data_IF_832916908120
#
_entry.id   IF_832916908120
#
_cell.length_a   1.000
_cell.length_b   1.000
_cell.length_c   1.000
_cell.angle_alpha   90.00
_cell.angle_beta   90.00
_cell.angle_gamma   90.00
#
_symmetry.space_group_name_H-M   'P 1'
#
loop_
_entity.id
_entity.type
_entity.pdbx_description
1 polymer ?
#
# COMPACT_ATOMS: atom_id res chain seq x y z
N UNK A 1 26.05 18.48 -52.11
CA UNK A 1 26.64 19.01 -50.60
C UNK A 1 25.89 19.45 -49.48
N UNK A 2 24.95 19.23 -49.50
CA UNK A 2 23.93 19.42 -48.02
C UNK A 2 23.80 18.95 -47.33
N UNK A 3 23.91 17.25 -47.67
CA UNK A 3 23.41 15.64 -47.21
C UNK A 3 24.13 15.18 -45.80
N UNK A 4 25.74 15.91 -45.99
CA UNK A 4 25.95 15.27 -44.86
C UNK A 4 25.83 15.98 -43.55
N UNK A 5 25.54 17.29 -43.69
CA UNK A 5 24.90 17.94 -42.35
C UNK A 5 23.76 17.58 -41.84
N UNK A 6 22.89 17.43 -42.20
CA UNK A 6 21.27 17.04 -41.79
C UNK A 6 21.62 15.57 -40.99
N UNK A 7 22.14 14.75 -41.66
CA UNK A 7 22.37 13.12 -41.35
C UNK A 7 23.36 13.16 -40.20
N UNK A 8 23.97 14.40 -39.90
CA UNK A 8 24.62 14.09 -38.58
C UNK A 8 23.79 14.73 -37.15
N UNK A 9 22.82 15.97 -37.52
CA UNK A 9 21.99 16.44 -36.72
C UNK A 9 20.80 15.25 -36.48
N UNK A 10 20.22 14.76 -37.25
CA UNK A 10 19.79 13.82 -37.05
C UNK A 10 19.76 12.29 -35.84
N UNK A 11 21.45 11.85 -36.78
CA UNK A 11 21.50 10.88 -35.62
C UNK A 11 22.23 11.30 -34.31
N UNK A 12 22.03 12.62 -33.67
CA UNK A 12 22.51 13.22 -32.28
C UNK A 12 20.92 13.70 -31.95
N UNK A 13 19.72 13.91 -32.35
CA UNK A 13 18.74 13.96 -32.10
C UNK A 13 18.07 12.34 -31.94
N UNK A 14 18.20 11.23 -32.57
CA UNK A 14 17.99 10.15 -32.28
C UNK A 14 18.61 9.64 -31.09
N UNK A 15 20.21 10.09 -31.31
CA UNK A 15 20.73 8.95 -29.84
C UNK A 15 20.32 10.30 -28.64
N UNK A 16 20.15 11.55 -28.91
CA UNK A 16 19.12 12.22 -27.36
C UNK A 16 18.13 11.71 -26.90
N UNK A 17 16.91 11.33 -27.93
CA UNK A 17 16.16 10.54 -27.87
C UNK A 17 15.62 8.98 -26.88
N UNK A 18 17.30 8.53 -27.69
CA UNK A 18 17.92 7.07 -27.17
C UNK A 18 17.83 7.21 -25.81
N UNK A 19 18.77 8.08 -24.87
CA UNK A 19 19.33 8.58 -24.03
C UNK A 19 18.09 9.20 -22.92
N UNK A 20 17.29 9.82 -23.65
CA UNK A 20 15.77 9.89 -22.57
C UNK A 20 15.26 9.12 -22.27
N UNK A 21 15.18 8.18 -23.21
CA UNK A 21 14.01 6.99 -22.92
C UNK A 21 14.45 5.77 -21.83
N UNK A 22 15.40 5.83 -22.10
CA UNK A 22 16.26 4.87 -21.03
C UNK A 22 16.28 5.53 -19.74
N UNK A 23 16.41 6.86 -19.81
CA UNK A 23 16.56 7.68 -18.40
C UNK A 23 15.11 7.54 -18.05
N UNK A 24 13.93 8.09 -18.73
CA UNK A 24 12.66 7.47 -18.52
C UNK A 24 12.01 6.17 -18.10
N UNK A 25 12.55 5.31 -18.68
CA UNK A 25 12.14 3.70 -18.39
C UNK A 25 13.07 3.54 -17.20
N UNK A 26 14.07 3.54 -16.69
CA UNK A 26 14.90 3.34 -15.63
C UNK A 26 13.95 4.47 -14.28
N UNK A 27 13.87 5.63 -13.93
CA UNK A 27 12.65 5.92 -13.41
C UNK A 27 11.42 5.45 -13.54
N UNK A 28 10.76 4.95 -14.37
CA UNK A 28 9.53 4.93 -13.94
C UNK A 28 9.10 3.26 -13.35
N UNK A 29 10.43 2.48 -13.88
CA UNK A 29 10.35 0.96 -12.99
C UNK A 29 11.29 1.59 -11.85
N UNK A 30 12.13 2.30 -11.52
CA UNK A 30 11.87 2.73 -10.10
C UNK A 30 10.96 3.37 -9.22
N UNK A 31 9.87 4.24 -9.62
CA UNK A 31 8.93 4.64 -9.09
C UNK A 31 7.45 3.66 -9.26
N UNK A 32 7.75 2.81 -10.08
CA UNK A 32 7.07 1.37 -9.54
C UNK A 32 7.11 0.36 -8.65
N UNK A 33 8.67 -0.05 -9.06
CA UNK A 33 9.20 -0.86 -7.55
C UNK A 33 8.80 -0.52 -6.64
N UNK A 34 9.26 0.82 -6.02
CA UNK A 34 8.96 1.50 -4.66
C UNK A 34 7.71 1.35 -4.20
N UNK A 35 6.62 1.72 -5.36
CA UNK A 35 5.00 2.02 -5.18
C UNK A 35 3.96 0.44 -5.02
N UNK A 36 4.94 -0.64 -5.43
CA UNK A 36 4.59 -1.85 -4.73
C UNK A 36 4.97 -2.42 -3.33
N UNK A 37 5.99 -2.18 -2.87
CA UNK A 37 6.35 -2.17 -1.45
C UNK A 37 5.88 -1.15 -0.77
N UNK A 38 4.97 0.05 -1.30
CA UNK A 38 4.47 0.78 -0.73
C UNK A 38 3.09 0.47 -0.46
N UNK A 39 2.74 -0.39 -1.35
CA UNK A 39 0.77 -0.94 -1.40
C UNK A 39 1.28 -1.86 -0.37
N UNK A 40 1.93 -2.96 -0.27
CA UNK A 40 2.22 -4.19 0.70
C UNK A 40 2.21 -3.27 2.21
N UNK A 41 2.85 -2.77 2.38
CA UNK A 41 3.18 -2.00 3.27
C UNK A 41 1.87 -1.56 3.76
N UNK A 42 1.08 -1.05 3.52
CA UNK A 42 -0.02 -0.26 3.70
C UNK A 42 -1.46 -1.79 3.66
N UNK A 43 -1.09 -2.98 3.53
CA UNK A 43 -2.10 -3.54 3.88
C UNK A 43 -1.46 -4.63 5.22
N UNK A 44 -0.12 -4.51 5.31
CA UNK A 44 0.57 -5.00 6.42
C UNK A 44 -0.21 -4.01 7.67
N UNK A 45 -0.04 -3.01 7.29
CA UNK A 45 -0.51 -2.15 7.90
C UNK A 45 -2.23 -2.31 8.59
N UNK A 46 -2.80 -2.99 7.79
CA UNK A 46 -3.74 -3.04 7.77
C UNK A 46 -4.61 -4.13 8.85
N UNK A 47 -3.15 -5.52 8.68
CA UNK A 47 -3.13 -6.34 9.57
C UNK A 47 -2.90 -5.97 11.28
N UNK A 48 -1.48 -5.25 10.95
CA UNK A 48 -1.20 -5.02 12.59
C UNK A 48 -2.27 -4.74 13.32
N UNK A 49 -2.91 -3.79 12.65
CA UNK A 49 -4.44 -3.12 13.17
C UNK A 49 -5.43 -3.84 13.98
N UNK A 50 -5.64 -4.70 12.82
CA UNK A 50 -6.44 -5.84 12.92
C UNK A 50 -6.26 -7.14 13.99
N UNK A 51 -5.31 -7.25 13.99
CA UNK A 51 -4.45 -8.35 15.21
C UNK A 51 -4.17 -7.43 16.34
N UNK A 52 -4.00 -6.52 16.46
CA UNK A 52 -4.12 -5.50 17.88
C UNK A 52 -5.55 -5.54 17.84
N UNK A 53 -6.38 -5.09 17.22
CA UNK A 53 -7.97 -4.90 18.10
C UNK A 53 -8.47 -6.31 17.98
N UNK A 54 -8.32 -7.76 17.43
CA UNK A 54 -8.27 -8.73 18.51
C UNK A 54 -7.74 -9.35 19.34
N UNK A 55 -6.30 -8.84 19.85
CA UNK A 55 -5.99 -8.46 21.17
C UNK A 55 -6.68 -8.10 22.34
N UNK A 56 -7.06 -6.75 22.00
CA UNK A 56 -7.15 -5.93 22.98
C UNK A 56 -8.92 -5.62 22.80
N UNK A 57 -10.14 -6.40 22.16
CA UNK A 57 -11.36 -6.46 22.49
C UNK A 57 -11.56 -5.32 21.71
N UNK A 58 -11.34 -5.16 20.13
CA UNK A 58 -12.10 -4.39 19.27
C UNK A 58 -11.57 -2.81 19.71
N UNK A 59 -10.63 -2.67 20.79
CA UNK A 59 -9.64 -1.29 20.84
C UNK A 59 -9.11 -0.91 19.55
N UNK A 60 -8.86 0.57 19.24
CA UNK A 60 -7.87 0.97 17.71
C UNK A 60 -6.88 1.21 18.67
N UNK A 61 -5.45 0.87 18.24
CA UNK A 61 -4.30 1.15 18.58
C UNK A 61 -4.07 2.62 18.61
N UNK A 62 -3.15 3.16 19.66
CA UNK A 62 -2.97 4.66 19.87
C UNK A 62 -1.55 5.23 19.74
N UNK A 63 -0.55 4.43 19.05
CA UNK A 63 0.63 4.76 18.52
C UNK A 63 1.19 3.45 17.81
N UNK A 64 2.47 3.62 17.46
CA UNK A 64 3.68 3.16 16.46
C UNK A 64 3.67 1.84 17.87
N UNK A 65 3.98 2.03 18.65
CA UNK A 65 4.69 1.77 20.10
C UNK A 65 3.86 0.43 20.11
N UNK A 66 2.19 0.48 20.14
CA UNK A 66 1.53 -0.50 20.13
C UNK A 66 1.53 -1.68 19.58
N UNK A 67 2.04 -1.12 17.90
CA UNK A 67 1.86 -2.52 16.88
C UNK A 67 3.48 -2.90 16.72
N UNK A 68 4.02 -2.53 17.31
CA UNK A 68 5.71 -2.97 17.13
C UNK A 68 5.50 -4.75 17.54
N UNK A 69 4.73 -4.67 18.72
CA UNK A 69 5.01 -6.46 18.70
C UNK A 69 4.83 -7.36 17.73
N UNK A 70 3.66 -6.74 17.38
CA UNK A 70 3.06 -6.98 16.24
C UNK A 70 3.93 -7.61 14.18
N UNK A 71 4.61 -6.51 14.85
CA UNK A 71 5.54 -6.35 13.16
C UNK A 71 6.51 -7.47 13.11
N UNK A 72 7.25 -7.58 14.75
CA UNK A 72 8.40 -8.58 14.48
C UNK A 72 7.41 -10.05 14.19
N UNK A 73 6.56 -10.18 14.93
CA UNK A 73 6.09 -11.74 14.72
C UNK A 73 5.41 -12.12 13.57
N UNK A 74 4.60 -11.37 12.73
CA UNK A 74 3.81 -11.04 11.64
C UNK A 74 4.64 -10.83 10.53
N UNK A 75 5.68 -10.24 10.74
CA UNK A 75 6.66 -9.62 9.53
C UNK A 75 6.08 -9.34 8.41
N UNK A 76 5.35 -8.38 8.41
CA UNK A 76 4.41 -6.98 7.63
C UNK A 76 4.89 -7.31 6.13
N UNK A 77 3.65 -7.62 5.41
CA UNK A 77 3.79 -7.72 4.25
C UNK A 77 5.38 -7.40 2.80
N UNK A 78 5.97 -6.72 3.43
CA UNK A 78 7.30 -5.49 2.87
C UNK A 78 8.22 -6.41 3.30
N UNK A 79 9.16 -7.53 2.51
CA UNK A 79 10.53 -8.11 2.58
C UNK A 79 11.33 -7.03 2.77
N UNK A 80 11.88 -7.08 4.01
CA UNK A 80 13.66 -6.41 4.26
C UNK A 80 13.10 -5.25 4.85
N UNK A 81 12.24 -4.91 5.13
CA UNK A 81 12.06 -3.69 5.93
C UNK A 81 11.95 -3.49 7.43
N UNK A 82 12.68 -2.81 8.04
CA UNK A 82 12.68 -2.29 9.82
C UNK A 82 11.43 -1.88 9.97
N UNK A 83 11.09 -1.95 11.08
CA UNK A 83 9.87 -1.05 11.35
C UNK A 83 9.53 0.45 11.49
N UNK A 84 10.90 0.73 11.70
CA UNK A 84 11.03 2.33 11.76
C UNK A 84 10.91 2.50 10.16
N UNK A 85 11.60 1.93 9.06
CA UNK A 85 11.55 2.10 7.41
C UNK A 85 9.95 1.79 7.24
N UNK A 86 9.34 1.06 7.96
CA UNK A 86 7.62 0.65 7.71
C UNK A 86 6.76 2.00 7.92
N UNK A 87 6.81 2.50 9.28
CA UNK A 87 6.58 3.74 10.10
C UNK A 87 6.51 5.20 9.13
N UNK A 88 7.69 5.38 8.86
CA UNK A 88 8.07 6.62 7.14
C UNK A 88 7.37 6.11 6.27
N UNK A 89 6.72 4.89 6.04
CA UNK A 89 6.35 4.50 4.67
C UNK A 89 4.62 4.78 4.36
N UNK A 90 4.38 4.45 6.15
CA UNK A 90 3.01 4.72 6.45
C UNK A 90 2.44 5.29 7.21
N UNK A 91 1.35 6.15 7.11
CA UNK A 91 0.47 6.83 7.80
C UNK A 91 -0.66 6.29 8.52
N UNK A 92 -1.41 5.88 9.86
CA UNK A 92 -1.99 5.66 10.09
C UNK A 92 -2.91 6.56 11.47
N UNK A 93 -4.25 6.73 10.98
CA UNK A 93 -4.67 7.84 11.88
C UNK A 93 -4.94 6.86 13.62
N UNK A 94 -3.96 6.87 14.60
CA UNK A 94 -4.29 6.74 15.81
C UNK A 94 -5.06 7.76 16.63
N UNK A 95 -5.57 8.50 15.89
CA UNK A 95 -6.63 9.22 16.51
C UNK A 95 -8.10 8.45 16.43
N UNK A 96 -8.41 7.49 15.94
CA UNK A 96 -9.63 7.16 15.21
C UNK A 96 -10.03 6.64 16.16
N UNK A 97 -11.32 6.30 16.22
CA UNK A 97 -12.36 5.30 17.29
C UNK A 97 -13.03 4.51 16.45
N UNK A 98 -12.53 3.28 17.16
CA UNK A 98 -13.10 2.08 16.66
C UNK A 98 -14.82 1.78 16.62
N UNK A 99 -15.30 2.52 17.64
CA UNK A 99 -16.89 2.19 17.65
C UNK A 99 -17.71 3.68 16.65
N UNK A 100 -17.07 4.39 16.27
CA UNK A 100 -17.07 4.58 15.07
C UNK A 100 -17.16 4.22 13.68
N UNK A 101 -15.84 4.17 13.77
CA UNK A 101 -15.19 2.98 12.58
C UNK A 101 -16.52 1.89 12.16
N UNK A 102 -16.81 0.96 13.28
CA UNK A 102 -17.52 0.04 13.29
C UNK A 102 -18.53 0.81 12.56
N UNK A 103 -19.86 1.43 13.58
CA UNK A 103 -20.43 2.01 13.01
C UNK A 103 -20.63 2.42 11.32
N UNK A 104 -19.72 2.98 10.67
CA UNK A 104 -19.76 3.95 9.82
C UNK A 104 -19.53 2.59 8.72
N UNK A 105 -18.90 1.25 9.09
CA UNK A 105 -18.64 -0.46 7.80
C UNK A 105 -19.97 -0.83 8.24
N UNK A 106 -20.90 -0.42 9.26
CA UNK A 106 -22.48 -1.02 9.42
C UNK A 106 -23.33 -0.41 8.50
N UNK A 107 -22.85 0.69 8.15
CA UNK A 107 -23.63 1.62 7.43
C UNK A 107 -23.59 1.41 5.93
N UNK A 108 -22.74 1.11 5.36
CA UNK A 108 -22.38 0.99 4.00
C UNK A 108 -21.60 -0.36 3.21
N UNK A 109 -21.86 -0.57 2.15
CA UNK A 109 -20.81 -1.79 1.67
C UNK A 109 -19.55 -1.32 1.15
N UNK A 110 -19.38 -0.41 1.41
CA UNK A 110 -17.72 -0.10 1.30
C UNK A 110 -16.64 0.93 2.02
N UNK A 111 -15.69 0.81 2.26
CA UNK A 111 -15.03 1.59 3.16
C UNK A 111 -15.63 3.04 3.09
N UNK A 112 -15.95 4.21 3.58
CA UNK A 112 -16.23 5.47 3.82
C UNK A 112 -15.42 6.04 5.02
N UNK A 113 -14.36 5.41 4.99
CA UNK A 113 -13.58 6.65 5.96
C UNK A 113 -11.78 5.84 5.60
N UNK A 114 -11.04 6.74 5.80
CA UNK A 114 -9.83 6.52 5.72
C UNK A 114 -8.17 6.84 6.73
N UNK A 115 -8.38 5.62 7.25
CA UNK A 115 -7.62 5.67 8.71
C UNK A 115 -5.70 5.16 8.21
N UNK A 116 -5.83 4.58 7.29
CA UNK A 116 -4.17 3.52 6.95
C UNK A 116 -4.15 4.17 5.53
N UNK A 117 -2.89 4.88 5.53
CA UNK A 117 -2.56 5.25 3.43
C UNK A 117 -1.00 5.47 3.77
N UNK A 118 -0.38 5.58 2.42
CA UNK A 118 1.29 5.72 2.12
C UNK A 118 0.95 6.95 2.67
N UNK A 119 2.20 7.61 3.24
CA UNK A 119 3.05 8.64 3.75
C UNK A 119 3.56 9.71 2.05
N UNK A 120 3.75 9.07 1.09
CA UNK A 120 4.35 9.44 -0.38
C UNK A 120 2.87 10.01 -1.08
N UNK A 121 2.97 11.22 -1.47
CA UNK A 121 2.34 11.58 -2.68
C UNK A 121 1.69 11.07 -4.00
N UNK A 122 2.67 10.44 -4.22
CA UNK A 122 2.31 9.08 -5.36
C UNK A 122 1.97 7.93 -4.86
N UNK A 123 1.09 7.72 -3.83
CA UNK A 123 0.71 6.75 -3.30
C UNK A 123 -0.24 5.68 -4.19
N UNK A 124 -0.26 4.23 -3.88
CA UNK A 124 -1.35 3.32 -4.93
C UNK A 124 -2.76 3.54 -3.89
N UNK A 125 -3.30 4.38 -4.96
CA UNK A 125 -4.77 4.34 -4.52
C UNK A 125 -5.63 3.05 -4.25
N UNK A 126 -6.06 2.49 -3.49
CA UNK A 126 -6.77 1.30 -3.24
C UNK A 126 -8.02 1.45 -3.68
N UNK A 127 -9.34 0.83 -4.46
CA UNK A 127 -10.69 0.35 -4.34
C UNK A 127 -11.01 0.23 -2.94
N UNK A 128 -12.15 -0.66 -3.11
CA UNK A 128 -13.17 -0.96 -2.20
C UNK A 128 -12.41 -1.98 -1.44
N UNK A 129 -11.15 -2.75 -1.73
CA UNK A 129 -10.34 -3.82 -1.15
C UNK A 129 -9.19 -3.42 -0.80
N UNK A 130 -8.55 -1.83 -0.63
CA UNK A 130 -7.79 -1.36 -0.27
C UNK A 130 -7.43 -2.09 1.54
N UNK A 131 -6.35 -1.43 1.81
CA UNK A 131 -6.40 -1.59 3.83
C UNK A 131 -7.68 -0.97 4.49
N UNK A 132 -8.43 0.08 4.15
CA UNK A 132 -9.39 0.92 4.42
C UNK A 132 -10.55 -0.43 4.44
N UNK A 133 -10.42 -1.01 3.13
CA UNK A 133 -11.70 -2.46 2.96
C UNK A 133 -11.63 -3.56 3.38
N UNK A 134 -10.01 -4.33 4.24
CA UNK A 134 -9.74 -4.86 5.13
C UNK A 134 -10.54 -4.47 6.58
N UNK A 135 -10.12 -3.22 7.23
CA UNK A 135 -10.85 -3.03 8.38
C UNK A 135 -12.18 -2.97 8.66
N UNK A 136 -12.80 -2.31 6.93
CA UNK A 136 -13.96 -2.37 6.69
C UNK A 136 -14.92 -3.92 7.29
N UNK A 137 -14.18 -4.38 6.66
CA UNK A 137 -14.45 -6.24 6.41
C UNK A 137 -14.78 -6.98 8.17
N UNK A 138 -13.78 -6.50 8.46
CA UNK A 138 -13.32 -6.64 10.41
C UNK A 138 -14.62 -6.09 10.86
N UNK A 139 -15.06 -5.36 10.55
CA UNK A 139 -16.23 -4.61 11.57
C UNK A 139 -17.81 -5.40 10.93
N UNK A 140 -17.87 -5.27 9.38
CA UNK A 140 -18.67 -5.92 9.10
C UNK A 140 -18.42 -6.87 7.87
N UNK A 141 -18.47 -8.35 8.32
CA UNK A 141 -18.03 -9.30 7.51
C UNK A 141 -18.70 -10.00 6.61
N UNK A 142 -19.81 -9.46 6.55
CA UNK A 142 -21.46 -9.57 5.49
C UNK A 142 -20.32 -8.78 4.22
N UNK A 143 -20.11 -7.91 4.05
CA UNK A 143 -19.42 -6.68 3.26
C UNK A 143 -19.00 -7.33 1.91
N UNK A 144 -19.48 -7.22 1.27
CA UNK A 144 -19.13 -7.79 -0.35
C UNK A 144 -17.66 -7.70 -0.27
N UNK A 145 -16.85 -8.62 -0.30
CA UNK A 145 -15.43 -8.67 -0.74
C UNK A 145 -15.31 -8.87 -2.38
N UNK A 146 -14.88 -7.87 -2.87
CA UNK A 146 -14.83 -7.62 -4.86
C UNK A 146 -13.59 -9.03 -5.05
N UNK A 147 -12.64 -9.27 -4.57
CA UNK A 147 -11.53 -9.70 -4.66
C UNK A 147 -11.16 -10.60 -3.16
N UNK A 148 -11.82 -11.77 -3.20
CA UNK A 148 -11.54 -12.77 -2.54
C UNK A 148 -10.07 -13.47 -2.80
N UNK A 149 -9.54 -13.90 -1.54
CA UNK A 149 -8.48 -14.74 -2.16
C UNK A 149 -8.84 -15.87 -3.23
N UNK A 150 -7.86 -16.04 -4.18
CA UNK A 150 -7.97 -16.88 -4.74
C UNK A 150 -7.60 -18.41 -3.98
N UNK A 151 -8.60 -20.05 -4.34
CA UNK A 151 -7.89 -20.77 -3.91
C UNK A 151 -6.42 -21.15 -3.73
N UNK A 152 -5.56 -20.35 -4.89
CA UNK A 152 -3.62 -21.21 -4.77
C UNK A 152 -3.20 -20.26 -3.54
N UNK A 153 -4.13 -19.28 -2.91
CA UNK A 153 -2.72 -18.12 -2.02
C UNK A 153 -3.51 -19.05 -0.44
N UNK A 154 -4.92 -19.71 -0.41
CA UNK A 154 -5.14 -21.03 0.80
C UNK A 154 -4.54 -22.05 1.08
N UNK A 155 -4.02 -22.36 0.16
CA UNK A 155 -3.36 -23.78 -0.12
C UNK A 155 -1.36 -23.40 0.51
N UNK A 156 -0.92 -21.94 0.09
CA UNK A 156 0.05 -22.00 0.51
C UNK A 156 0.42 -21.44 1.85
N UNK A 157 -0.71 -20.87 2.31
CA UNK A 157 -0.55 -20.73 4.07
C UNK A 157 -0.93 -21.59 5.06
N UNK A 158 -1.17 -23.00 4.55
CA UNK A 158 -1.15 -24.18 5.27
C UNK A 158 0.47 -25.16 5.19
#
# INVERSE_FOLDING_TARGET
MASGSIMRVLLRCIAVVFVLSILITVFAVGVTVEGIDDAYAQWGAADLVIIYMDDHDGAWPKSWDALEPYFDKYGCHVSGWSYETFQKHIWIDFTADSTQLKRKAMSANSPIFNVIGSTRFYSPHFGVDGPNGMIHRYFNPDSPNPDPPTTATIELAK
#
